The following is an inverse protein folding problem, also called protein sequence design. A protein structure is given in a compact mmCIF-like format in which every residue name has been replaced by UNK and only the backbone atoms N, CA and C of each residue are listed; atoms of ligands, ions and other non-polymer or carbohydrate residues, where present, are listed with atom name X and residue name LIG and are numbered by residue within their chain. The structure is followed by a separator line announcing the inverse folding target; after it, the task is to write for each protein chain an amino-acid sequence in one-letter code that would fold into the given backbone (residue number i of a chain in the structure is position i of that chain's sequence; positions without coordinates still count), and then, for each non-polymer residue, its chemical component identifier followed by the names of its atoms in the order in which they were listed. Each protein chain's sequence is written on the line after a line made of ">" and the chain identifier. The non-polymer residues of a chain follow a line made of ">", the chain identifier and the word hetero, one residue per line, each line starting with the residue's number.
data_IF_130661018680
#
_entry.id   IF_130661018680
#
_cell.length_a   1.000
_cell.length_b   1.000
_cell.length_c   1.000
_cell.angle_alpha   90.00
_cell.angle_beta   90.00
_cell.angle_gamma   90.00
#
_symmetry.space_group_name_H-M   'P 1'
#
loop_
_entity.id
_entity.type
_entity.pdbx_description
1 polymer ?
#
# COMPACT_ATOMS: atom_id res chain seq x y z
N UNK A 1 11.38 -9.57 -18.99
CA UNK A 1 10.52 -10.27 -18.24
C UNK A 1 8.87 -9.60 -18.15
N UNK A 2 8.37 -10.13 -18.45
CA UNK A 2 6.36 -9.75 -19.02
C UNK A 2 6.31 -9.36 -17.73
N UNK A 3 5.94 -7.96 -17.46
CA UNK A 3 5.51 -7.42 -16.06
C UNK A 3 3.99 -7.66 -16.06
N UNK A 4 4.11 -8.85 -15.11
CA UNK A 4 3.01 -9.74 -14.42
C UNK A 4 2.04 -8.71 -14.12
N UNK A 5 0.78 -9.36 -14.82
CA UNK A 5 -0.28 -7.96 -14.61
C UNK A 5 -0.44 -7.82 -13.13
N UNK A 6 -0.71 -6.66 -12.61
CA UNK A 6 -0.68 -6.10 -11.19
C UNK A 6 -1.89 -6.84 -10.98
N UNK A 7 -2.44 -7.20 -9.56
CA UNK A 7 -3.55 -7.76 -9.14
C UNK A 7 -4.30 -6.49 -8.57
N UNK A 8 -3.93 -5.49 -9.07
CA UNK A 8 -4.51 -4.31 -8.94
C UNK A 8 -5.54 -4.09 -10.07
N UNK A 9 -4.60 -4.37 -11.29
CA UNK A 9 -4.91 -4.36 -12.73
C UNK A 9 -6.57 -5.29 -13.03
N UNK A 10 -6.05 -6.54 -12.47
CA UNK A 10 -7.02 -7.62 -13.04
C UNK A 10 -8.45 -6.85 -12.03
N UNK A 11 -8.70 -6.35 -10.62
CA UNK A 11 -9.21 -6.31 -9.77
C UNK A 11 -9.91 -4.78 -10.21
N UNK A 12 -9.64 -4.19 -10.90
CA UNK A 12 -9.79 -2.78 -11.12
C UNK A 12 -11.22 -2.63 -10.77
N UNK A 13 -12.47 -3.11 -11.64
CA UNK A 13 -13.47 -2.74 -11.72
C UNK A 13 -14.22 -3.36 -10.26
N UNK A 14 -13.59 -4.33 -9.52
CA UNK A 14 -14.03 -4.36 -8.12
C UNK A 14 -14.21 -3.38 -7.09
N UNK A 15 -12.08 -2.79 -7.42
CA UNK A 15 -12.00 -1.82 -6.92
C UNK A 15 -12.92 -0.14 -6.62
N UNK A 16 -13.37 -0.05 -8.22
CA UNK A 16 -14.46 1.18 -8.81
C UNK A 16 -15.11 0.87 -7.82
N UNK A 17 -16.08 -0.12 -7.69
CA UNK A 17 -17.30 -0.35 -7.34
C UNK A 17 -17.39 -0.10 -6.01
N UNK A 18 -15.89 -0.68 -5.15
CA UNK A 18 -15.75 -0.46 -3.34
C UNK A 18 -15.36 0.73 -3.41
N UNK A 19 -15.16 1.34 -3.78
CA UNK A 19 -14.67 2.87 -4.13
C UNK A 19 -15.70 3.52 -4.21
N UNK A 20 -16.54 3.28 -5.21
CA UNK A 20 -18.02 3.77 -5.38
C UNK A 20 -19.14 4.40 -4.16
N UNK A 21 -19.18 2.78 -3.79
CA UNK A 21 -20.21 2.54 -2.32
C UNK A 21 -19.81 3.03 -1.22
N UNK A 22 -18.32 3.50 -1.28
CA UNK A 22 -17.80 3.86 0.12
C UNK A 22 -18.25 5.47 0.06
N UNK A 23 -17.72 6.27 -0.71
CA UNK A 23 -18.35 7.77 -1.45
C UNK A 23 -19.76 7.93 -1.55
N UNK A 24 -20.75 7.01 -1.97
CA UNK A 24 -21.67 7.06 -2.13
C UNK A 24 -22.36 6.86 -0.33
N UNK A 25 -21.71 6.02 0.48
CA UNK A 25 -21.82 5.50 2.25
C UNK A 25 -21.65 7.09 2.55
N UNK A 26 -20.59 7.54 2.62
CA UNK A 26 -19.92 8.66 2.66
C UNK A 26 -20.75 10.06 3.05
N UNK A 27 -20.84 10.22 1.39
CA UNK A 27 -22.06 10.90 0.71
C UNK A 27 -23.50 11.18 1.70
N UNK A 28 -23.83 9.57 1.86
CA UNK A 28 -25.18 9.50 2.26
C UNK A 28 -25.09 9.82 4.25
N UNK A 29 -23.99 9.34 4.85
CA UNK A 29 -23.76 9.52 5.73
C UNK A 29 -23.69 11.33 6.68
N UNK A 30 -22.89 11.96 5.23
CA UNK A 30 -22.76 13.23 5.15
C UNK A 30 -24.00 13.81 4.87
N UNK A 31 -25.22 13.54 4.53
CA UNK A 31 -26.28 13.88 3.92
C UNK A 31 -27.69 14.24 5.37
N UNK A 32 -27.16 13.71 6.22
CA UNK A 32 -28.20 13.46 7.83
C UNK A 32 -29.36 13.45 7.72
N UNK A 33 -29.31 12.60 6.90
CA UNK A 33 -30.75 12.84 6.01
C UNK A 33 -31.68 12.32 6.96
N UNK A 34 -32.85 13.62 7.13
CA UNK A 34 -33.50 13.34 8.34
C UNK A 34 -35.00 12.14 7.78
N UNK A 35 -34.68 11.07 8.52
CA UNK A 35 -35.80 10.16 8.20
C UNK A 35 -37.62 10.84 8.17
N UNK A 36 -37.43 11.43 8.97
CA UNK A 36 -38.49 11.94 9.50
C UNK A 36 -38.96 13.81 8.93
N UNK A 37 -39.85 13.91 7.83
CA UNK A 37 -39.75 15.38 7.32
C UNK A 37 -40.05 17.07 8.32
N UNK A 38 -40.61 16.35 9.46
CA UNK A 38 -40.66 17.52 10.35
C UNK A 38 -38.90 18.00 11.43
N UNK A 39 -38.17 17.04 10.66
CA UNK A 39 -36.44 17.56 10.88
C UNK A 39 -35.61 17.88 10.02
N UNK A 40 -36.29 18.97 9.01
CA UNK A 40 -36.10 19.55 8.10
C UNK A 40 -35.01 20.65 8.53
N UNK A 41 -34.93 21.16 9.68
CA UNK A 41 -34.47 22.47 10.79
C UNK A 41 -33.21 21.50 10.90
N UNK A 42 -33.34 20.45 11.06
CA UNK A 42 -31.51 19.91 11.17
C UNK A 42 -30.61 20.21 10.68
N UNK A 43 -31.32 20.23 8.87
CA UNK A 43 -30.33 19.84 7.88
C UNK A 43 -29.34 21.42 7.70
N UNK A 44 -30.20 22.60 8.35
CA UNK A 44 -29.47 24.00 8.79
C UNK A 44 -28.38 23.82 9.93
N UNK A 45 -28.05 22.76 10.30
CA UNK A 45 -27.21 22.80 11.48
C UNK A 45 -26.50 21.88 10.82
N UNK A 46 -25.97 21.67 9.57
CA UNK A 46 -25.50 20.27 9.42
C UNK A 46 -24.22 21.27 9.05
N UNK A 47 -23.02 20.06 9.77
CA UNK A 47 -21.48 20.73 9.75
C UNK A 47 -20.82 20.35 8.17
N UNK A 48 -21.62 21.41 7.40
CA UNK A 48 -20.93 20.80 5.96
C UNK A 48 -19.17 21.01 5.55
N UNK A 49 -19.04 21.55 6.74
CA UNK A 49 -17.35 21.49 6.59
C UNK A 49 -16.71 20.69 6.71
N UNK A 50 -16.95 20.09 8.26
CA UNK A 50 -16.52 18.92 8.91
C UNK A 50 -17.32 17.99 8.10
N UNK A 51 -18.00 17.02 7.49
CA UNK A 51 -18.18 16.51 6.51
C UNK A 51 -17.54 16.54 5.12
N UNK A 52 -17.69 17.67 4.69
CA UNK A 52 -16.37 18.15 3.45
C UNK A 52 -14.86 17.52 3.62
N UNK A 53 -14.48 18.40 5.05
CA UNK A 53 -13.36 17.69 5.20
C UNK A 53 -12.74 16.11 5.27
N UNK A 54 -13.97 15.46 5.85
CA UNK A 54 -13.80 13.87 6.07
C UNK A 54 -14.13 13.42 4.50
N UNK A 55 -14.62 13.87 3.99
CA UNK A 55 -15.04 13.05 2.38
C UNK A 55 -13.96 13.44 1.54
N UNK A 56 -13.23 14.68 1.72
CA UNK A 56 -12.33 14.97 0.93
C UNK A 56 -10.57 14.32 1.24
N UNK A 57 -10.58 14.03 2.57
CA UNK A 57 -9.60 13.14 3.15
C UNK A 57 -9.66 11.25 2.75
N UNK A 58 -11.26 11.16 2.71
CA UNK A 58 -11.63 9.79 2.45
C UNK A 58 -11.03 9.61 0.88
N UNK A 59 -11.25 10.11 0.00
CA UNK A 59 -11.05 10.46 -1.46
C UNK A 59 -9.56 10.37 -1.21
N UNK A 60 -8.85 11.45 -0.86
CA UNK A 60 -7.28 12.17 -1.09
C UNK A 60 -6.42 10.48 -0.73
N UNK A 61 -7.11 9.96 0.51
CA UNK A 61 -6.16 8.85 1.02
C UNK A 61 -6.14 7.50 -0.17
N UNK A 62 -7.82 7.36 -0.45
CA UNK A 62 -7.73 6.55 -1.45
C UNK A 62 -6.90 6.41 -2.71
N UNK A 63 -6.78 7.86 -3.45
CA UNK A 63 -6.09 8.05 -4.55
C UNK A 63 -4.82 7.76 -3.92
N UNK A 64 -4.22 8.17 -2.87
CA UNK A 64 -2.56 8.29 -2.32
C UNK A 64 -2.22 7.18 -2.58
N UNK A 65 -3.07 6.19 -2.12
CA UNK A 65 -3.11 4.44 -2.10
C UNK A 65 -2.68 4.13 -3.18
N UNK A 66 -3.09 4.60 -4.36
CA UNK A 66 -3.47 4.09 -5.97
C UNK A 66 -2.07 4.73 -6.42
N UNK A 67 -1.84 5.83 -6.31
CA UNK A 67 -0.79 6.87 -7.35
C UNK A 67 0.53 6.48 -6.49
N UNK A 68 0.82 6.14 -5.32
CA UNK A 68 2.27 5.90 -5.35
C UNK A 68 2.99 5.12 -5.89
N UNK A 69 4.09 5.04 -6.62
CA UNK A 69 4.68 3.90 -6.90
C UNK A 69 5.42 2.64 -5.74
N UNK A 70 6.04 1.95 -6.18
CA UNK A 70 6.40 0.71 -4.98
C UNK A 70 7.06 1.24 -4.50
N UNK A 71 8.22 2.17 -5.11
CA UNK A 71 9.68 2.36 -4.42
C UNK A 71 9.00 3.64 -3.71
N UNK A 72 7.79 4.79 -3.46
CA UNK A 72 7.46 5.77 -2.81
C UNK A 72 7.16 5.06 -1.54
N UNK A 73 5.76 4.08 -1.56
CA UNK A 73 5.35 3.16 -1.08
C UNK A 73 6.75 2.91 0.34
N UNK A 74 7.66 2.11 -0.25
CA UNK A 74 9.16 1.26 0.70
C UNK A 74 9.48 2.76 1.10
N UNK A 75 9.89 3.79 -0.06
CA UNK A 75 10.68 4.81 0.90
C UNK A 75 10.33 5.01 2.06
N UNK A 76 8.94 5.24 1.99
CA UNK A 76 8.01 5.92 3.59
C UNK A 76 7.50 5.09 4.47
N UNK A 77 7.54 3.89 4.19
CA UNK A 77 7.53 2.80 5.17
C UNK A 77 8.70 2.62 5.90
N UNK A 78 9.92 2.37 5.42
CA UNK A 78 11.11 2.14 5.98
C UNK A 78 12.28 3.33 5.72
N UNK A 79 11.64 4.47 5.39
CA UNK A 79 11.94 5.79 5.60
C UNK A 79 13.67 6.09 5.26
N UNK A 80 12.98 5.69 3.98
CA UNK A 80 14.55 5.54 3.21
C UNK A 80 14.60 6.05 1.49
N UNK A 81 15.37 7.10 1.19
CA UNK A 81 15.07 7.60 -0.26
C UNK A 81 16.05 6.82 -1.00
N UNK A 82 16.93 5.91 -0.70
CA UNK A 82 17.50 5.36 -1.53
C UNK A 82 17.92 3.44 -1.49
N UNK A 83 17.35 3.04 -2.41
CA UNK A 83 17.10 1.78 -2.33
C UNK A 83 16.35 0.87 -1.28
N UNK A 84 15.12 1.28 -0.88
CA UNK A 84 14.58 1.42 -0.16
C UNK A 84 14.08 -0.04 0.67
N UNK A 85 13.68 -0.99 -0.71
CA UNK A 85 13.18 -2.03 -0.40
C UNK A 85 14.08 -3.08 0.62
N UNK A 86 13.71 -4.03 1.64
CA UNK A 86 14.38 -4.95 2.89
C UNK A 86 15.10 -5.76 1.99
N UNK A 87 15.23 -6.23 0.68
CA UNK A 87 15.57 -6.96 0.01
C UNK A 87 16.96 -6.07 -1.01
N UNK A 88 17.05 -4.97 -0.94
CA UNK A 88 18.20 -4.41 -1.01
C UNK A 88 19.61 -4.47 0.01
N UNK A 89 19.36 -5.05 1.16
CA UNK A 89 20.03 -5.52 2.38
C UNK A 89 19.97 -6.77 2.95
N UNK A 90 19.02 -7.55 2.47
CA UNK A 90 18.82 -8.72 2.81
C UNK A 90 19.94 -10.04 3.69
N UNK A 91 20.66 -9.74 2.56
CA UNK A 91 21.86 -10.72 3.07
C UNK A 91 22.82 -9.35 3.52
N UNK A 92 23.51 -8.93 3.36
CA UNK A 92 25.11 -7.76 3.82
C UNK A 92 24.24 -7.51 5.42
N UNK A 93 23.14 -7.48 5.46
CA UNK A 93 22.71 -6.76 7.00
C UNK A 93 21.90 -7.85 7.49
N UNK A 94 20.71 -7.87 7.25
CA UNK A 94 19.64 -8.44 7.74
C UNK A 94 19.53 -9.55 8.11
N UNK A 95 20.40 -10.90 7.13
CA UNK A 95 20.24 -12.27 7.12
C UNK A 95 21.59 -11.97 8.23
N UNK A 96 22.27 -11.29 8.45
CA UNK A 96 23.68 -11.32 9.34
C UNK A 96 23.43 -10.97 10.82
N UNK A 97 22.34 -10.68 10.94
CA UNK A 97 21.89 -9.96 12.25
C UNK A 97 20.56 -10.73 12.96
N UNK A 98 20.03 -11.73 11.81
CA UNK A 98 19.21 -12.59 12.53
C UNK A 98 19.30 -14.27 12.82
N UNK A 99 19.86 -14.88 13.87
CA UNK A 99 19.74 -15.92 14.50
C UNK A 99 19.21 -17.14 14.15
N UNK A 100 17.73 -16.55 13.87
CA UNK A 100 16.73 -17.92 12.85
C UNK A 100 17.24 -17.77 11.56
N UNK A 101 18.52 -17.44 10.78
CA UNK A 101 18.64 -17.62 9.93
C UNK A 101 19.64 -18.74 9.89
N UNK A 102 19.92 -19.73 8.63
CA UNK A 102 20.79 -21.06 8.13
C UNK A 102 21.77 -19.59 7.56
N UNK A 103 22.51 -19.19 7.48
CA UNK A 103 23.68 -18.83 6.61
C UNK A 103 24.15 -19.78 5.04
N UNK A 104 24.72 -21.36 5.78
CA UNK A 104 24.89 -21.76 4.88
C UNK A 104 23.78 -22.19 4.02
N UNK A 105 22.52 -22.67 4.23
CA UNK A 105 21.49 -22.83 3.61
C UNK A 105 21.27 -21.75 2.64
N UNK A 106 20.63 -20.61 3.02
CA UNK A 106 20.86 -19.45 2.45
C UNK A 106 21.51 -19.38 1.09
N UNK A 107 23.17 -19.57 1.66
CA UNK A 107 24.47 -19.35 0.39
C UNK A 107 23.98 -20.03 -0.76
N UNK A 108 24.01 -21.37 -0.32
CA UNK A 108 23.13 -22.51 -1.09
C UNK A 108 21.96 -22.02 -1.72
N UNK A 109 20.96 -21.79 -1.61
CA UNK A 109 19.91 -21.31 -2.53
C UNK A 109 20.30 -20.16 -2.73
N UNK A 110 21.08 -19.22 -3.45
CA UNK A 110 21.27 -18.33 -4.19
C UNK A 110 22.63 -18.77 -4.79
N UNK A 111 23.27 -19.91 -5.11
CA UNK A 111 23.99 -20.24 -6.12
C UNK A 111 25.23 -20.14 -5.41
N UNK A 112 25.87 -19.71 -4.30
CA UNK A 112 26.54 -20.21 -3.35
C UNK A 112 27.86 -18.67 -2.99
N UNK A 113 27.66 -17.32 -3.49
CA UNK A 113 28.08 -16.58 -3.26
C UNK A 113 26.78 -15.13 -3.00
N UNK A 114 27.00 -14.89 -2.04
CA UNK A 114 25.73 -13.67 -1.56
C UNK A 114 25.84 -12.50 -2.22
N UNK A 115 25.12 -12.22 -2.73
CA UNK A 115 24.93 -10.33 -3.72
C UNK A 115 25.64 -9.58 -2.15
N UNK A 116 26.00 -8.79 -2.96
CA UNK A 116 26.41 -7.18 -1.99
C UNK A 116 26.30 -6.09 -2.32
N UNK A 117 25.94 -6.05 -3.63
CA UNK A 117 25.51 -5.00 -4.48
C UNK A 117 23.56 -4.48 -4.02
N UNK A 118 23.21 -3.77 -3.84
CA UNK A 118 22.02 -3.56 -3.61
C UNK A 118 21.19 -3.76 -4.17
N UNK A 119 21.33 -3.77 -5.84
CA UNK A 119 20.47 -3.68 -6.69
C UNK A 119 20.48 -5.53 -6.77
N UNK A 120 22.17 -6.14 -7.02
CA UNK A 120 21.98 -7.55 -6.76
C UNK A 120 21.14 -8.20 -5.81
N UNK A 121 21.33 -7.64 -4.32
CA UNK A 121 20.48 -8.56 -3.42
C UNK A 121 19.25 -8.52 -3.34
N UNK A 122 18.94 -7.30 -3.87
CA UNK A 122 16.84 -7.28 -4.16
C UNK A 122 16.45 -8.00 -5.24
N UNK A 123 17.09 -8.32 -6.53
CA UNK A 123 16.97 -9.34 -7.10
C UNK A 123 17.22 -10.70 -6.60
N UNK A 124 18.15 -11.25 -5.77
CA UNK A 124 18.34 -12.70 -5.50
C UNK A 124 17.51 -12.85 -4.30
N UNK A 125 16.83 -12.02 -3.64
CA UNK A 125 15.80 -11.92 -2.56
C UNK A 125 14.62 -12.00 -3.08
N UNK A 126 14.23 -11.36 -4.42
CA UNK A 126 12.84 -11.99 -5.34
C UNK A 126 13.21 -13.15 -5.74
N UNK A 127 14.05 -13.82 -6.21
CA UNK A 127 13.77 -15.01 -6.78
C UNK A 127 13.99 -16.32 -5.91
N UNK A 128 14.14 -16.23 -4.29
CA UNK A 128 14.05 -17.05 -3.84
C UNK A 128 12.27 -17.40 -3.74
N UNK A 129 11.24 -16.37 -3.89
CA UNK A 129 9.83 -16.67 -3.76
C UNK A 129 9.17 -16.92 -5.07
N UNK A 130 9.75 -16.89 -6.15
CA UNK A 130 9.74 -16.67 -7.53
C UNK A 130 9.42 -18.61 -7.85
N UNK A 131 9.70 -19.43 -6.95
CA UNK A 131 9.32 -21.00 -7.27
C UNK A 131 8.13 -21.49 -8.26
#
# INVERSE_FOLDING_TARGET
>A
MAEAKSLKDGNLSLLLSFMGFHAILIFWLMLDVPLNPADLKAIAQFKWLQSGLIGICSIALIFLNRLGSPHIKAALVFWKSKYPYPGCRAFSKLAQGDDRIQMEKLRRAVGGELPHDPKSQNIAWYKLYQV
#
